data_IF_991885824934
#
_entry.id   IF_991885824934
#
_cell.length_a   1.000
_cell.length_b   1.000
_cell.length_c   1.000
_cell.angle_alpha   90.00
_cell.angle_beta   90.00
_cell.angle_gamma   90.00
#
_symmetry.space_group_name_H-M   'P 1'
#
loop_
_entity.id
_entity.type
_entity.pdbx_description
1 polymer ?
#
# COMPACT_ATOMS: atom_id res chain seq x y z
N UNK A 1 -38.55 -34.79 -31.32
CA UNK A 1 -37.74 -33.57 -30.52
C UNK A 1 -36.85 -33.27 -30.72
N UNK A 2 -35.94 -34.79 -30.08
CA UNK A 2 -34.73 -34.43 -29.60
C UNK A 2 -33.26 -33.97 -30.34
N UNK A 3 -33.55 -33.84 -31.96
CA UNK A 3 -32.66 -33.79 -32.33
C UNK A 3 -32.56 -31.47 -32.40
N UNK A 4 -33.41 -30.92 -32.67
CA UNK A 4 -33.82 -29.74 -32.98
C UNK A 4 -33.29 -29.52 -31.58
N UNK A 5 -33.39 -29.78 -29.92
CA UNK A 5 -32.83 -29.11 -28.83
C UNK A 5 -31.27 -29.23 -28.88
N UNK A 6 -30.78 -30.54 -29.40
CA UNK A 6 -29.63 -30.46 -29.34
C UNK A 6 -28.47 -29.63 -30.12
N UNK A 7 -29.46 -29.45 -31.43
CA UNK A 7 -28.75 -28.13 -32.64
C UNK A 7 -28.61 -26.69 -31.71
N UNK A 8 -29.97 -26.44 -30.98
CA UNK A 8 -30.08 -25.15 -30.26
C UNK A 8 -28.85 -25.48 -29.11
N UNK A 9 -28.58 -26.25 -28.58
CA UNK A 9 -27.62 -25.98 -27.11
C UNK A 9 -26.26 -26.02 -28.20
N UNK A 10 -26.03 -26.46 -29.01
CA UNK A 10 -24.39 -26.55 -29.67
C UNK A 10 -24.40 -25.08 -30.29
N UNK A 11 -25.48 -24.47 -31.24
CA UNK A 11 -25.20 -23.43 -31.64
C UNK A 11 -25.10 -22.06 -30.50
N UNK A 12 -25.91 -21.95 -29.36
CA UNK A 12 -25.79 -21.56 -27.85
C UNK A 12 -24.35 -21.80 -27.75
N UNK A 13 -23.73 -22.89 -27.33
CA UNK A 13 -22.60 -22.95 -26.59
C UNK A 13 -21.36 -22.05 -27.80
N UNK A 14 -21.42 -22.34 -29.24
CA UNK A 14 -20.66 -22.07 -30.42
C UNK A 14 -20.91 -20.14 -30.38
N UNK A 15 -21.86 -20.22 -30.06
CA UNK A 15 -22.04 -17.89 -30.25
C UNK A 15 -21.33 -17.51 -29.20
N UNK A 16 -21.61 -18.61 -27.70
CA UNK A 16 -20.98 -17.86 -26.45
C UNK A 16 -19.51 -17.96 -26.44
N UNK A 17 -19.25 -19.51 -27.02
CA UNK A 17 -17.64 -19.69 -27.15
C UNK A 17 -16.82 -18.64 -28.08
N UNK A 18 -17.48 -17.79 -29.19
CA UNK A 18 -16.91 -17.24 -30.21
C UNK A 18 -17.26 -15.91 -29.45
N UNK A 19 -18.11 -15.62 -28.35
CA UNK A 19 -17.85 -14.29 -28.37
C UNK A 19 -16.53 -14.44 -26.78
N UNK A 20 -16.92 -15.16 -25.83
CA UNK A 20 -15.33 -14.84 -25.18
C UNK A 20 -13.99 -14.89 -25.38
N UNK A 21 -14.08 -15.77 -26.80
CA UNK A 21 -12.87 -15.87 -27.75
C UNK A 21 -12.55 -14.51 -28.47
N UNK A 22 -13.90 -13.76 -28.62
CA UNK A 22 -13.67 -12.44 -29.34
C UNK A 22 -13.31 -11.22 -28.50
N UNK A 23 -13.96 -11.19 -27.34
CA UNK A 23 -13.28 -10.78 -26.12
C UNK A 23 -11.92 -11.01 -25.85
N UNK A 24 -11.45 -11.84 -25.57
CA UNK A 24 -9.82 -11.95 -24.35
C UNK A 24 -9.03 -11.77 -26.19
N UNK A 25 -9.14 -11.83 -27.69
CA UNK A 25 -8.52 -11.54 -28.58
C UNK A 25 -8.41 -9.86 -29.19
N UNK A 26 -9.23 -8.89 -28.22
CA UNK A 26 -9.53 -7.71 -28.29
C UNK A 26 -8.70 -7.21 -26.92
N UNK A 27 -8.33 -7.88 -25.95
CA UNK A 27 -7.74 -7.93 -24.63
C UNK A 27 -8.60 -6.38 -23.92
N UNK A 28 -9.75 -6.86 -24.09
CA UNK A 28 -11.13 -6.45 -23.33
C UNK A 28 -11.71 -8.02 -21.92
N UNK A 29 -11.49 -7.30 -20.73
CA UNK A 29 -11.84 -8.23 -19.76
C UNK A 29 -13.59 -8.26 -19.86
N UNK A 30 -14.03 -9.38 -20.12
CA UNK A 30 -15.58 -9.89 -19.44
C UNK A 30 -16.38 -8.81 -19.04
N UNK A 31 -17.22 -8.06 -19.44
CA UNK A 31 -17.51 -6.73 -18.25
C UNK A 31 -18.55 -7.08 -17.75
N UNK A 32 -18.40 -8.10 -17.35
CA UNK A 32 -19.62 -9.08 -16.43
C UNK A 32 -19.18 -9.73 -14.86
N UNK A 33 -17.09 -10.14 -14.38
CA UNK A 33 -16.27 -10.49 -13.51
C UNK A 33 -16.24 -8.93 -13.32
N UNK A 34 -16.56 -7.91 -11.73
CA UNK A 34 -16.20 -6.61 -11.07
C UNK A 34 -14.58 -7.47 -11.09
N UNK A 35 -13.53 -6.52 -11.39
CA UNK A 35 -12.45 -6.81 -11.03
C UNK A 35 -12.25 -7.27 -9.37
N UNK A 36 -11.67 -8.28 -8.59
CA UNK A 36 -11.11 -8.72 -7.49
C UNK A 36 -10.57 -7.16 -6.85
N UNK A 37 -10.86 -6.73 -5.63
CA UNK A 37 -9.87 -5.87 -5.27
C UNK A 37 -9.22 -7.01 -4.19
N UNK A 38 -7.92 -6.34 -4.11
CA UNK A 38 -6.72 -7.07 -3.94
C UNK A 38 -5.77 -6.47 -3.98
N UNK A 39 -4.75 -6.35 -3.19
CA UNK A 39 -3.12 -5.77 -3.50
C UNK A 39 -2.25 -7.24 -3.76
N UNK A 40 -0.79 -6.67 -4.31
CA UNK A 40 0.04 -7.87 -4.50
C UNK A 40 1.34 -7.20 -4.05
N UNK A 41 2.19 -8.06 -4.08
CA UNK A 41 4.03 -8.44 -3.77
C UNK A 41 4.32 -9.02 -4.98
N UNK A 42 5.39 -8.74 -5.82
CA UNK A 42 5.94 -9.71 -6.47
C UNK A 42 7.37 -9.23 -6.33
N UNK A 43 8.43 -10.38 -6.00
CA UNK A 43 10.10 -10.49 -5.82
C UNK A 43 10.32 -11.23 -6.23
N UNK A 44 11.59 -11.29 -7.01
CA UNK A 44 12.07 -12.47 -7.84
C UNK A 44 11.39 -14.10 -7.90
N UNK A 45 9.74 -13.89 -8.96
CA UNK A 45 9.15 -14.61 -9.15
C UNK A 45 8.23 -15.21 -7.95
N UNK A 46 8.37 -14.61 -6.64
CA UNK A 46 7.25 -15.17 -5.40
C UNK A 46 6.13 -13.99 -5.58
N UNK A 47 5.02 -14.24 -5.67
CA UNK A 47 3.86 -13.47 -5.78
C UNK A 47 3.39 -13.71 -4.15
N UNK A 48 3.16 -12.48 -3.29
CA UNK A 48 1.97 -12.49 -2.62
C UNK A 48 0.67 -12.04 -2.98
N UNK A 49 -0.33 -12.33 -2.76
CA UNK A 49 -1.51 -11.88 -2.43
C UNK A 49 -2.53 -11.39 -1.14
N UNK A 50 -2.82 -10.55 -0.89
CA UNK A 50 -3.26 -9.86 0.48
C UNK A 50 -4.57 -9.26 -0.22
N UNK A 51 -5.93 -9.30 0.61
CA UNK A 51 -7.02 -8.70 0.72
C UNK A 51 -6.63 -7.10 0.93
N UNK A 52 -7.72 -5.65 1.09
CA UNK A 52 -7.31 -4.40 1.23
C UNK A 52 -6.52 -4.15 2.58
N UNK A 53 -7.74 -4.85 3.58
CA UNK A 53 -7.36 -4.68 4.55
C UNK A 53 -5.69 -5.05 5.11
N UNK A 54 -5.49 -6.45 4.85
CA UNK A 54 -4.35 -7.13 5.05
C UNK A 54 -3.35 -6.02 4.77
N UNK A 55 -3.27 -5.77 3.62
CA UNK A 55 -2.69 -4.77 2.66
C UNK A 55 -2.22 -3.39 2.86
N UNK A 56 -3.50 -2.50 3.91
CA UNK A 56 -3.56 -1.43 4.82
C UNK A 56 -2.44 -1.88 5.85
N UNK A 57 -2.41 -2.70 6.80
CA UNK A 57 -1.60 -3.03 8.03
C UNK A 57 -0.25 -3.30 7.35
N UNK A 58 -0.36 -4.74 6.35
CA UNK A 58 1.36 -4.36 6.53
C UNK A 58 1.98 -3.52 5.45
N UNK A 59 1.52 -2.48 4.99
CA UNK A 59 1.83 -1.55 4.64
C UNK A 59 2.44 -0.51 5.89
N UNK A 60 1.05 -0.04 6.54
CA UNK A 60 1.80 0.84 8.19
C UNK A 60 2.74 -0.25 8.74
N UNK A 61 2.76 -1.67 9.53
CA UNK A 61 3.63 -2.09 9.81
C UNK A 61 4.98 -1.85 8.97
N UNK A 62 5.46 -2.14 7.93
CA UNK A 62 6.68 -1.76 7.14
C UNK A 62 6.75 0.00 7.33
N UNK A 63 6.08 1.04 7.16
CA UNK A 63 6.01 2.43 7.06
C UNK A 63 6.45 2.31 8.39
N UNK A 64 6.27 2.01 9.37
CA UNK A 64 6.73 2.52 10.77
C UNK A 64 8.07 1.81 11.14
N UNK A 65 8.34 0.48 10.43
CA UNK A 65 10.12 -0.10 10.48
C UNK A 65 10.46 0.89 9.53
N UNK A 66 10.29 1.49 8.22
CA UNK A 66 11.64 2.61 7.94
C UNK A 66 11.20 4.18 8.46
N UNK A 67 10.12 4.79 9.07
CA UNK A 67 10.14 5.46 9.95
C UNK A 67 11.02 5.82 11.14
N UNK A 68 11.58 4.39 11.63
CA UNK A 68 12.20 4.56 12.93
C UNK A 68 13.83 4.34 12.58
N UNK A 69 13.85 4.11 10.81
CA UNK A 69 15.07 3.68 10.20
C UNK A 69 15.79 2.30 10.69
N UNK A 70 14.44 1.38 11.17
CA UNK A 70 14.83 -0.29 11.37
C UNK A 70 15.62 -1.21 9.76
N UNK A 71 16.01 -1.97 9.68
CA UNK A 71 16.69 -2.96 8.65
C UNK A 71 14.90 -3.30 7.82
N UNK A 72 15.23 -3.80 6.92
CA UNK A 72 14.20 -4.40 6.31
C UNK A 72 13.58 -5.82 7.37
N UNK A 73 14.34 -6.22 7.69
CA UNK A 73 14.39 -7.65 8.55
C UNK A 73 13.62 -7.31 9.42
N UNK A 74 13.75 -5.86 10.14
CA UNK A 74 12.51 -5.47 11.21
C UNK A 74 11.37 -5.59 10.96
N UNK A 75 11.06 -5.03 9.61
CA UNK A 75 9.87 -5.31 8.44
C UNK A 75 9.40 -6.92 8.58
N UNK A 76 9.90 -7.82 8.10
CA UNK A 76 9.67 -9.31 7.92
C UNK A 76 9.20 -10.13 9.11
N UNK A 77 10.31 -9.84 10.21
CA UNK A 77 9.82 -10.46 11.76
C UNK A 77 8.29 -9.83 12.00
N UNK A 78 7.83 -8.49 11.93
CA UNK A 78 6.89 -7.85 12.27
C UNK A 78 5.42 -8.53 11.40
N UNK A 79 5.76 -8.76 9.81
CA UNK A 79 4.60 -9.18 8.92
C UNK A 79 4.74 -10.26 9.04
N UNK A 80 5.54 -11.64 9.75
CA UNK A 80 5.91 -12.44 9.79
C UNK A 80 5.16 -13.13 10.79
N UNK A 81 5.12 -12.44 12.29
CA UNK A 81 4.07 -12.29 13.45
C UNK A 81 2.59 -11.80 13.19
N UNK A 82 2.44 -10.81 12.69
CA UNK A 82 0.70 -10.55 12.67
C UNK A 82 0.39 -11.15 11.47
N UNK A 83 0.98 -12.23 10.41
CA UNK A 83 0.61 -12.92 10.24
C UNK A 83 0.29 -13.76 10.60
N UNK A 84 0.83 -14.59 11.38
CA UNK A 84 0.56 -15.68 12.20
C UNK A 84 -0.40 -15.41 13.27
N UNK A 85 -0.01 -14.50 13.97
CA UNK A 85 -1.13 -13.90 15.23
C UNK A 85 -2.69 -13.67 14.84
N UNK A 86 -2.35 -12.80 13.66
CA UNK A 86 -4.12 -11.97 13.35
C UNK A 86 -4.27 -12.35 11.79
N UNK A 87 -3.87 -12.92 11.45
CA UNK A 87 -3.40 -12.85 9.50
C UNK A 87 -3.17 -11.40 9.14
N UNK A 88 -2.97 -10.50 9.54
CA UNK A 88 -2.91 -9.03 9.48
C UNK A 88 -4.10 -8.47 9.54
N UNK A 89 -5.36 -8.88 10.51
CA UNK A 89 -6.24 -7.91 10.63
C UNK A 89 -5.92 -7.78 11.93
N UNK A 90 -6.71 -6.16 12.27
CA UNK A 90 -6.29 -5.44 14.06
C UNK A 90 -7.50 -6.25 14.17
N UNK A 91 -7.31 -7.09 14.87
CA UNK A 91 -8.93 -8.13 15.62
C UNK A 91 -9.30 -7.59 17.20
N UNK A 92 -10.30 -6.98 17.19
CA UNK A 92 -11.08 -6.49 18.32
C UNK A 92 -10.76 -7.35 19.92
N UNK A 93 -10.68 -8.83 19.29
CA UNK A 93 -10.52 -9.85 20.52
C UNK A 93 -9.70 -10.59 19.91
N UNK A 94 -9.18 -11.76 20.83
CA UNK A 94 -8.41 -13.11 20.48
C UNK A 94 -8.57 -13.96 21.94
N UNK A 95 -7.49 -14.78 21.86
CA UNK A 95 -7.76 -15.80 23.36
C UNK A 95 -7.63 -15.25 24.33
N UNK A 96 -7.97 -15.14 24.96
CA UNK A 96 -8.06 -14.41 26.62
C UNK A 96 -8.56 -13.07 26.25
N UNK A 97 -7.16 -12.18 26.82
CA UNK A 97 -7.32 -10.81 26.69
C UNK A 97 -6.01 -10.04 25.68
N UNK A 98 -5.64 -11.04 24.58
CA UNK A 98 -5.07 -10.60 23.45
C UNK A 98 -5.90 -9.65 22.43
N UNK A 99 -5.24 -9.11 21.99
CA UNK A 99 -6.24 -7.62 20.65
C UNK A 99 -4.98 -7.13 19.77
N UNK A 100 -5.22 -6.94 18.61
CA UNK A 100 -5.04 -6.43 17.53
C UNK A 100 -4.03 -7.00 16.50
N UNK A 101 -3.72 -6.37 15.93
CA UNK A 101 -2.41 -7.14 15.05
C UNK A 101 -1.28 -7.89 15.39
N UNK A 102 -1.26 -7.91 16.58
CA UNK A 102 0.04 -8.90 17.34
C UNK A 102 -0.38 -9.39 18.50
N UNK A 103 -2.05 -10.09 17.98
CA UNK A 103 -2.33 -10.25 19.82
C UNK A 103 -1.80 -9.86 21.06
N UNK A 104 -1.46 -8.78 20.84
CA UNK A 104 -0.72 -8.01 22.34
C UNK A 104 -1.88 -8.45 23.32
N UNK A 105 -1.29 -8.41 25.00
CA UNK A 105 -2.53 -8.55 26.27
C UNK A 105 -2.13 -7.49 27.09
N UNK A 106 -3.52 -6.27 27.45
CA UNK A 106 -2.80 -6.05 28.54
C UNK A 106 -2.28 -6.25 29.74
N UNK A 107 -2.88 -7.60 29.95
CA UNK A 107 -2.51 -8.37 31.38
C UNK A 107 -1.08 -8.64 31.07
N UNK A 108 -0.19 -8.92 30.45
CA UNK A 108 1.19 -8.85 29.93
C UNK A 108 2.05 -7.61 30.28
N UNK A 109 1.22 -6.39 30.41
CA UNK A 109 1.90 -5.36 30.10
C UNK A 109 2.06 -4.41 28.91
N UNK A 110 1.33 -5.22 27.62
CA UNK A 110 1.53 -4.16 26.46
C UNK A 110 1.25 -3.45 25.96
N UNK A 111 -0.22 -2.95 26.82
CA UNK A 111 -0.71 -1.85 26.75
C UNK A 111 -2.28 -2.23 27.42
N UNK A 112 -2.27 -1.09 27.35
CA UNK A 112 -4.36 -0.91 27.56
C UNK A 112 -5.56 -1.26 26.05
N UNK A 113 -6.38 -1.90 26.36
CA UNK A 113 -7.07 -1.92 25.39
C UNK A 113 -7.12 -1.33 24.21
N UNK A 114 -7.51 -0.26 24.63
CA UNK A 114 -7.72 1.18 23.55
C UNK A 114 -5.88 1.75 22.71
N UNK A 115 -5.41 1.29 23.54
CA UNK A 115 -3.70 1.45 22.56
C UNK A 115 -4.09 -0.01 22.08
N UNK A 116 -3.56 -1.09 22.30
CA UNK A 116 -3.30 -2.10 21.42
C UNK A 116 -4.44 -1.98 20.18
N UNK A 117 -5.84 -1.83 20.14
CA UNK A 117 -6.63 -1.56 18.98
C UNK A 117 -6.30 -0.21 18.37
N UNK A 118 -5.28 0.58 18.74
CA UNK A 118 -4.59 1.54 17.71
C UNK A 118 -3.37 0.93 17.14
N UNK A 119 -3.44 0.87 15.80
CA UNK A 119 -2.40 -0.54 15.26
C UNK A 119 -1.22 0.63 14.78
N UNK A 120 -1.23 1.65 14.75
CA UNK A 120 0.10 2.59 15.12
C UNK A 120 1.08 2.11 16.53
N UNK A 121 0.05 2.57 17.45
CA UNK A 121 0.38 1.83 18.89
C UNK A 121 1.46 0.92 19.05
N UNK A 122 0.40 -0.19 18.27
CA UNK A 122 0.83 -1.74 18.55
C UNK A 122 2.14 -1.95 17.67
N UNK A 123 2.22 -1.70 16.74
CA UNK A 123 3.31 -1.86 15.61
C UNK A 123 4.73 -1.16 16.54
N UNK A 124 3.90 0.21 17.01
CA UNK A 124 5.22 0.61 17.63
C UNK A 124 5.93 -0.15 18.96
N UNK A 125 4.77 -0.35 19.81
CA UNK A 125 5.35 -1.40 20.80
C UNK A 125 6.05 -2.93 20.57
N UNK A 126 5.38 -3.41 19.21
CA UNK A 126 6.71 -4.52 18.64
C UNK A 126 7.39 -4.47 18.68
N UNK A 127 7.86 -3.34 17.73
CA UNK A 127 9.20 -2.82 17.42
C UNK A 127 10.28 -2.53 18.85
N UNK A 128 9.38 -1.75 19.98
CA UNK A 128 10.20 -1.37 21.07
C UNK A 128 10.71 -2.48 21.47
N UNK A 129 9.84 -3.94 21.45
CA UNK A 129 10.39 -5.13 22.13
C UNK A 129 11.31 -5.83 21.35
N UNK A 130 11.31 -5.63 20.02
CA UNK A 130 12.09 -6.72 18.47
C UNK A 130 13.51 -5.62 19.18
N UNK A 131 13.49 -4.29 19.31
CA UNK A 131 15.24 -3.38 19.64
C UNK A 131 16.03 -3.85 21.01
N UNK A 132 14.93 -4.37 21.63
CA UNK A 132 15.57 -5.47 22.92
C UNK A 132 16.06 -6.89 22.77
N UNK A 133 15.99 -7.34 21.52
CA UNK A 133 16.26 -8.63 21.00
C UNK A 133 17.57 -8.44 20.33
N UNK A 134 18.46 -8.88 21.40
CA UNK A 134 19.81 -8.97 20.77
C UNK A 134 20.16 -9.48 19.53
N UNK A 135 20.94 -8.73 18.47
CA UNK A 135 21.12 -9.62 17.66
C UNK A 135 20.27 -9.71 16.52
N UNK A 136 18.53 -9.57 16.32
CA UNK A 136 17.77 -10.08 16.30
C UNK A 136 17.89 -9.48 14.27
N UNK A 137 18.53 -8.98 13.88
CA UNK A 137 19.44 -8.63 12.26
C UNK A 137 19.73 -10.24 11.55
N UNK A 138 20.57 -10.69 12.43
CA UNK A 138 20.92 -12.05 11.77
C UNK A 138 20.50 -13.19 12.52
N UNK A 139 19.21 -13.26 13.39
CA UNK A 139 18.77 -14.37 13.87
C UNK A 139 17.74 -15.18 13.27
N UNK A 140 17.29 -16.42 13.07
CA UNK A 140 16.27 -16.52 12.08
C UNK A 140 15.13 -15.81 12.79
N UNK A 141 14.00 -15.70 11.69
CA UNK A 141 13.06 -14.85 11.80
C UNK A 141 12.30 -15.14 12.63
N UNK A 142 11.70 -16.34 13.31
CA UNK A 142 10.80 -17.70 13.77
C UNK A 142 11.39 -17.05 15.30
N UNK A 143 12.60 -17.48 15.75
CA UNK A 143 13.35 -17.04 16.81
C UNK A 143 13.04 -15.45 17.52
N UNK A 144 13.17 -14.92 16.52
CA UNK A 144 13.39 -13.25 16.86
C UNK A 144 12.27 -13.04 17.49
N UNK A 145 11.04 -13.25 16.40
CA UNK A 145 9.54 -13.05 16.86
C UNK A 145 9.03 -14.12 18.18
N UNK A 146 9.45 -15.16 18.48
CA UNK A 146 9.41 -16.21 19.34
C UNK A 146 9.76 -15.08 20.56
N UNK A 147 11.28 -14.59 20.65
CA UNK A 147 11.56 -13.74 21.83
C UNK A 147 11.02 -12.48 22.10
N UNK A 148 10.33 -11.91 21.07
CA UNK A 148 8.95 -11.19 21.29
C UNK A 148 7.89 -11.47 21.64
N UNK A 149 7.23 -12.28 21.03
CA UNK A 149 6.21 -12.85 21.62
C UNK A 149 5.68 -13.67 22.37
N UNK A 150 7.00 -14.76 22.95
CA UNK A 150 6.83 -15.61 24.06
C UNK A 150 5.44 -16.66 23.86
N UNK A 151 5.26 -16.92 22.84
CA UNK A 151 4.02 -17.52 22.19
C UNK A 151 4.08 -18.74 23.00
N UNK A 152 3.00 -19.76 22.95
CA UNK A 152 3.24 -21.73 23.03
C UNK A 152 3.98 -22.17 22.06
N UNK A 153 3.60 -21.14 20.53
CA UNK A 153 4.07 -22.37 19.36
C UNK A 153 5.16 -21.41 18.68
N UNK A 154 6.45 -21.67 19.25
CA UNK A 154 7.36 -21.02 18.76
C UNK A 154 8.00 -21.43 17.03
N UNK A 155 7.61 -22.49 16.34
CA UNK A 155 7.90 -22.46 15.57
C UNK A 155 7.29 -22.06 13.93
N UNK A 156 5.99 -21.37 14.57
CA UNK A 156 4.87 -20.81 13.45
C UNK A 156 5.12 -19.95 12.67
N UNK A 157 5.93 -19.32 13.13
CA UNK A 157 5.95 -17.50 12.56
C UNK A 157 6.73 -18.21 11.63
N UNK A 158 7.58 -19.33 11.19
CA UNK A 158 8.62 -19.82 10.12
C UNK A 158 7.59 -19.91 9.07
N UNK A 159 6.70 -20.55 8.50
CA UNK A 159 5.45 -20.79 7.73
C UNK A 159 5.43 -19.45 6.51
N UNK A 160 5.50 -17.93 7.71
CA UNK A 160 5.26 -16.76 6.88
C UNK A 160 6.32 -15.73 6.34
N UNK A 161 7.61 -16.56 6.82
CA UNK A 161 8.77 -16.05 6.74
C UNK A 161 9.15 -15.28 5.07
N UNK A 162 8.64 -16.52 4.16
CA UNK A 162 9.43 -16.20 2.96
C UNK A 162 8.09 -15.29 2.62
N UNK A 163 6.62 -14.99 2.67
CA UNK A 163 5.78 -14.05 2.14
C UNK A 163 6.24 -12.89 2.33
N UNK A 164 6.85 -12.58 4.28
CA UNK A 164 6.81 -11.87 5.20
C UNK A 164 8.11 -10.90 4.31
N UNK A 165 8.98 -11.55 3.94
CA UNK A 165 10.18 -10.99 3.02
C UNK A 165 9.92 -10.98 1.96
N UNK A 166 9.24 -11.29 1.04
CA UNK A 166 8.38 -10.67 0.02
C UNK A 166 7.48 -9.06 0.24
N UNK A 167 6.70 -9.12 1.09
CA UNK A 167 6.17 -7.80 1.33
C UNK A 167 7.00 -6.92 2.23
N UNK A 168 8.02 -7.20 2.78
CA UNK A 168 9.25 -6.25 3.11
C UNK A 168 10.16 -5.84 2.57
N UNK A 169 10.52 -6.80 1.25
CA UNK A 169 11.18 -6.32 0.42
C UNK A 169 10.58 -4.93 -0.50
N UNK A 170 9.48 -5.38 -0.75
CA UNK A 170 8.07 -4.41 -1.72
C UNK A 170 8.15 -3.18 -1.39
N UNK A 171 7.36 -3.24 0.24
CA UNK A 171 7.05 -1.81 1.24
C UNK A 171 8.24 -1.63 1.37
N UNK A 172 9.63 -1.44 2.09
CA UNK A 172 10.63 -0.70 2.27
C UNK A 172 11.35 -0.11 0.85
N UNK A 173 10.97 -0.33 0.06
CA UNK A 173 11.41 0.10 -1.37
C UNK A 173 12.43 -0.64 -1.85
N UNK A 174 13.10 -1.84 -1.16
CA UNK A 174 14.13 -2.23 -1.64
C UNK A 174 14.20 -3.37 -3.04
N UNK A 175 12.89 -3.29 -3.65
CA UNK A 175 11.95 -3.96 -4.67
C UNK A 175 11.58 -2.66 -5.47
N UNK A 176 11.58 -2.15 -6.39
CA UNK A 176 11.26 -1.16 -6.68
C UNK A 176 10.08 -1.21 -7.29
N UNK A 177 8.65 -0.79 -7.16
CA UNK A 177 7.26 -0.88 -8.30
C UNK A 177 7.06 -2.07 -8.07
N UNK A 178 7.08 -2.98 -6.73
CA UNK A 178 7.03 -4.09 -7.05
C UNK A 178 5.63 -4.54 -5.60
N UNK A 179 5.20 -3.86 -5.66
CA UNK A 179 3.60 -3.90 -4.74
C UNK A 179 2.81 -3.02 -5.10
N UNK A 180 1.96 -3.12 -5.39
CA UNK A 180 0.44 -2.82 -6.14
C UNK A 180 -0.90 -2.94 -5.75
N UNK A 181 -1.85 -2.57 -5.86
CA UNK A 181 -3.13 -2.64 -5.73
C UNK A 181 -4.08 -2.60 -6.94
N UNK A 182 -5.39 -3.35 -6.71
CA UNK A 182 -6.45 -3.28 -7.83
C UNK A 182 -7.31 -2.69 -6.83
N UNK A 183 -8.05 -1.53 -7.45
CA UNK A 183 -8.99 -0.92 -6.05
C UNK A 183 -10.37 -0.47 -7.60
N UNK A 184 -10.99 -0.27 -6.94
CA UNK A 184 -12.30 -0.23 -8.08
C UNK A 184 -12.42 1.36 -7.97
N UNK A 185 -13.09 1.97 -9.31
CA UNK A 185 -12.88 3.50 -9.23
C UNK A 185 -13.69 4.56 -9.28
N UNK A 186 -15.05 3.40 -8.75
CA UNK A 186 -15.98 4.14 -8.46
C UNK A 186 -16.13 4.85 -6.98
N UNK A 187 -16.20 6.12 -6.98
CA UNK A 187 -15.93 7.19 -6.41
C UNK A 187 -16.62 8.59 -6.43
N UNK A 188 -17.50 9.20 -5.21
CA UNK A 188 -17.82 9.86 -4.86
C UNK A 188 -17.08 11.50 -5.26
N UNK A 189 -17.38 12.46 -6.00
CA UNK A 189 -17.17 13.60 -6.07
C UNK A 189 -16.48 14.17 -4.50
N UNK A 190 -15.22 14.82 -4.51
CA UNK A 190 -15.10 15.41 -3.30
C UNK A 190 -15.92 16.70 -3.49
N UNK A 191 -15.47 17.71 -2.21
CA UNK A 191 -16.09 18.81 -1.76
C UNK A 191 -14.93 19.79 -2.30
N UNK A 192 -15.18 21.07 -3.01
CA UNK A 192 -13.68 21.71 -3.62
C UNK A 192 -13.46 22.92 -2.75
N UNK A 193 -14.01 22.91 -1.71
CA UNK A 193 -13.82 23.80 -0.65
C UNK A 193 -12.48 23.64 -0.04
N UNK A 194 -11.01 24.55 0.16
CA UNK A 194 -10.16 24.27 0.82
C UNK A 194 -9.66 24.33 1.86
N UNK A 195 -9.20 23.87 2.55
CA UNK A 195 -8.58 23.99 4.71
C UNK A 195 -7.45 25.64 4.22
N UNK A 196 -7.16 25.44 5.50
CA UNK A 196 -6.37 26.63 5.89
C UNK A 196 -5.51 26.57 4.73
N UNK A 197 -4.42 25.15 4.76
CA UNK A 197 -3.13 25.12 4.16
C UNK A 197 -3.73 25.02 2.46
N UNK A 198 -4.67 24.91 1.92
CA UNK A 198 -5.27 24.71 0.41
C UNK A 198 -5.65 23.35 -0.22
N UNK A 199 -5.71 22.74 0.38
CA UNK A 199 -6.29 21.00 0.30
C UNK A 199 -7.64 21.20 0.45
N UNK A 200 -8.05 20.27 -0.34
CA UNK A 200 -9.41 19.97 -0.18
C UNK A 200 -9.77 18.64 1.24
N UNK A 201 -10.92 18.39 1.51
CA UNK A 201 -11.11 17.34 2.44
C UNK A 201 -9.61 15.83 2.56
N UNK A 202 -10.37 15.11 1.42
CA UNK A 202 -9.85 14.13 1.51
C UNK A 202 -7.74 14.20 0.76
N UNK A 203 -7.26 15.56 0.69
CA UNK A 203 -6.33 15.97 0.61
C UNK A 203 -5.55 15.94 2.27
N UNK A 204 -6.04 16.76 2.64
CA UNK A 204 -6.13 17.36 4.51
C UNK A 204 -6.15 16.12 5.08
N UNK A 205 -6.94 14.78 4.82
CA UNK A 205 -7.06 12.96 5.29
C UNK A 205 -5.71 12.68 5.19
N UNK A 206 -5.12 12.77 3.69
CA UNK A 206 -3.86 12.22 3.21
C UNK A 206 -2.88 12.67 4.01
N UNK A 207 -2.62 13.67 4.01
CA UNK A 207 -1.62 14.74 4.96
C UNK A 207 -1.48 14.21 6.11
N UNK A 208 -2.92 13.77 7.01
CA UNK A 208 -2.88 13.32 8.54
C UNK A 208 -2.64 12.40 8.32
N UNK A 209 -2.83 11.33 7.49
CA UNK A 209 -2.50 9.87 7.62
C UNK A 209 -1.04 9.41 7.40
N UNK A 210 -0.29 10.33 6.62
CA UNK A 210 1.32 10.46 6.20
C UNK A 210 1.91 10.70 7.39
N UNK A 211 1.66 12.22 8.23
CA UNK A 211 1.95 12.55 9.24
C UNK A 211 1.95 11.90 10.66
N UNK A 212 1.07 10.81 10.86
CA UNK A 212 0.89 9.85 12.10
C UNK A 212 1.52 8.55 11.42
N UNK A 213 1.63 8.48 10.46
CA UNK A 213 2.91 6.99 9.75
C UNK A 213 4.37 7.56 9.84
N UNK A 214 4.59 8.31 9.34
CA UNK A 214 5.99 9.05 8.80
C UNK A 214 6.61 9.44 9.89
N UNK A 215 5.74 10.57 10.48
CA UNK A 215 6.42 11.48 11.47
C UNK A 215 6.27 12.69 10.13
N UNK A 216 7.18 13.57 10.95
CA UNK A 216 7.41 14.99 9.89
C UNK A 216 7.90 14.43 8.79
N UNK A 217 7.60 14.80 7.74
CA UNK A 217 7.85 14.62 5.96
C UNK A 217 7.68 15.98 5.34
N UNK A 218 8.46 16.48 4.59
CA UNK A 218 9.11 17.43 3.78
C UNK A 218 8.10 17.35 2.83
N UNK A 219 6.50 17.97 2.90
CA UNK A 219 5.61 18.22 2.00
C UNK A 219 5.33 19.76 1.30
N UNK A 220 4.82 19.36 0.38
CA UNK A 220 4.52 20.58 -0.75
C UNK A 220 3.49 20.64 -2.03
N UNK A 221 3.66 21.15 -3.04
CA UNK A 221 2.67 21.22 -3.97
C UNK A 221 1.15 21.78 -3.76
N UNK A 222 1.21 22.52 -2.50
CA UNK A 222 0.13 23.06 -1.95
C UNK A 222 0.25 24.70 -1.04
N UNK A 223 -0.36 25.77 -1.19
CA UNK A 223 -0.09 26.52 -0.53
C UNK A 223 -1.51 27.23 0.54
N UNK A 224 -1.27 27.89 1.01
CA UNK A 224 -2.83 29.00 1.39
C UNK A 224 -3.72 29.46 0.49
N UNK A 225 -4.78 29.35 0.43
CA UNK A 225 -5.53 30.22 -0.60
C UNK A 225 -5.40 29.27 -1.90
N UNK A 226 -5.16 28.05 -1.99
CA UNK A 226 -4.65 27.60 -3.44
C UNK A 226 -3.68 27.72 -4.17
N UNK A 227 -2.89 27.17 -5.25
CA UNK A 227 -1.70 26.60 -5.70
C UNK A 227 -2.25 27.52 -6.84
N UNK A 228 -1.64 28.48 -8.06
CA UNK A 228 -1.85 28.80 -9.13
C UNK A 228 -0.97 28.85 -10.02
N UNK A 229 0.39 28.33 -10.00
CA UNK A 229 1.38 28.21 -10.93
C UNK A 229 2.37 27.23 -10.49
N UNK A 230 3.38 26.95 -11.25
CA UNK A 230 4.30 25.97 -11.27
C UNK A 230 4.21 24.44 -11.43
N UNK A 231 2.91 23.89 -11.71
CA UNK A 231 2.57 22.72 -11.87
C UNK A 231 1.72 22.56 -13.53
N UNK A 232 1.80 21.65 -14.22
CA UNK A 232 1.50 21.51 -15.89
C UNK A 232 -0.17 21.76 -15.46
N UNK A 233 -0.21 22.15 -17.01
CA UNK A 233 -1.81 22.29 -17.06
C UNK A 233 -2.39 21.28 -16.64
N UNK A 234 -3.90 21.14 -16.32
CA UNK A 234 -4.82 20.25 -15.36
C UNK A 234 -4.55 19.20 -14.41
N UNK A 235 -3.68 19.93 -13.38
CA UNK A 235 -2.52 19.42 -12.52
C UNK A 235 -3.66 19.38 -11.46
N UNK A 236 -3.79 18.35 -10.46
CA UNK A 236 -4.27 18.35 -9.17
C UNK A 236 -4.12 19.42 -8.27
N UNK A 237 -2.98 19.67 -8.13
CA UNK A 237 -2.48 20.92 -7.35
C UNK A 237 -3.48 22.02 -7.17
N UNK A 238 -3.71 22.62 -8.81
CA UNK A 238 -4.22 23.52 -8.58
C UNK A 238 -5.60 23.49 -7.95
N UNK A 239 -6.81 22.14 -7.92
CA UNK A 239 -8.03 22.15 -7.56
C UNK A 239 -7.51 21.92 -5.67
N UNK A 240 -5.81 21.90 -5.08
CA UNK A 240 -5.81 21.35 -4.02
C UNK A 240 -5.95 19.69 -3.31
N UNK A 241 -6.01 19.01 -4.94
CA UNK A 241 -6.21 17.64 -4.01
C UNK A 241 -4.69 16.62 -4.28
N UNK A 242 -3.65 17.60 -4.77
CA UNK A 242 -2.57 16.51 -4.65
C UNK A 242 -1.44 17.26 -3.33
N UNK A 243 -0.60 16.30 -3.14
CA UNK A 243 0.69 16.59 -2.24
C UNK A 243 1.69 15.92 -2.71
N UNK A 244 2.91 16.65 -3.18
CA UNK A 244 4.58 16.18 -3.01
C UNK A 244 5.36 15.97 -1.64
N UNK A 245 5.49 14.61 -1.67
CA UNK A 245 6.12 14.30 -0.45
C UNK A 245 8.02 14.21 -1.22
N UNK A 246 8.62 15.53 -1.03
CA UNK A 246 9.66 15.38 -0.91
C UNK A 246 11.23 14.57 -0.42
N UNK A 247 11.60 13.75 -1.43
CA UNK A 247 12.57 12.33 -1.14
C UNK A 247 13.95 12.83 -1.45
N UNK A 248 14.62 14.30 -0.97
CA UNK A 248 16.07 15.05 -1.51
C UNK A 248 16.87 14.89 -0.34
N UNK A 249 18.46 14.90 -0.99
CA UNK A 249 18.44 14.77 -2.49
C UNK A 249 18.07 13.41 -3.30
N UNK A 250 18.28 13.72 -4.81
CA UNK A 250 17.86 11.84 -5.46
C UNK A 250 19.30 10.74 -5.25
N UNK A 251 18.94 10.22 -4.24
CA UNK A 251 19.73 9.15 -4.29
C UNK A 251 19.06 7.50 -4.35
N UNK A 252 19.69 6.39 -3.75
CA UNK A 252 19.60 5.13 -3.23
C UNK A 252 18.75 5.01 -2.15
N UNK A 253 19.07 5.24 -1.03
CA UNK A 253 18.47 5.52 0.10
C UNK A 253 17.29 6.15 -0.17
N UNK A 254 17.58 7.43 -0.80
CA UNK A 254 15.97 8.70 -0.49
C UNK A 254 14.95 7.65 -1.28
N UNK A 255 15.81 6.80 -2.81
CA UNK A 255 14.94 6.55 -3.48
C UNK A 255 14.05 5.30 -2.76
N UNK A 256 14.83 4.71 -2.17
CA UNK A 256 14.21 3.01 -1.03
C UNK A 256 12.55 4.02 -0.21
N UNK A 257 13.10 4.84 0.06
CA UNK A 257 12.57 5.73 0.69
C UNK A 257 10.87 6.32 0.57
N UNK A 258 11.53 7.02 -0.93
CA UNK A 258 9.71 7.01 -1.70
C UNK A 258 9.10 5.94 -2.13
N UNK A 259 10.06 5.22 -2.59
CA UNK A 259 8.67 3.45 -2.98
C UNK A 259 8.47 3.04 -1.69
N UNK A 260 9.01 3.04 -0.27
CA UNK A 260 8.26 3.00 0.62
C UNK A 260 6.79 3.82 0.48
N UNK A 261 6.98 5.09 0.87
CA UNK A 261 6.07 6.18 0.90
C UNK A 261 4.90 5.51 0.10
N UNK A 262 5.54 5.30 -1.62
CA UNK A 262 4.33 5.49 -2.37
C UNK A 262 4.08 4.04 -2.54
N UNK A 263 4.49 2.71 -1.94
CA UNK A 263 4.16 1.74 -1.74
C UNK A 263 2.59 1.48 -0.35
N UNK A 264 3.20 2.55 0.05
CA UNK A 264 2.08 2.86 1.69
C UNK A 264 1.03 3.59 0.87
N UNK A 265 1.36 4.38 0.38
CA UNK A 265 -0.14 5.37 -0.42
C UNK A 265 -0.73 4.37 -1.45
N UNK A 266 -0.37 3.67 -1.73
CA UNK A 266 -1.09 3.04 -3.08
C UNK A 266 -1.94 1.71 -2.20
N UNK A 267 -1.43 1.19 -1.19
CA UNK A 267 -1.78 0.16 -0.33
C UNK A 267 -3.45 0.76 0.62
N UNK A 268 -2.97 1.88 0.84
CA UNK A 268 -4.23 3.23 1.27
C UNK A 268 -5.25 3.67 0.68
N UNK A 269 -5.11 3.58 -1.04
CA UNK A 269 -5.55 4.15 -2.01
C UNK A 269 -7.23 3.92 -2.10
N UNK A 270 -7.65 2.50 -1.58
CA UNK A 270 -9.28 2.76 -1.24
C UNK A 270 -9.63 3.48 -0.56
N UNK A 271 -9.21 3.22 1.27
CA UNK A 271 -9.37 4.42 2.39
C UNK A 271 -9.39 5.42 2.41
N UNK A 272 -8.59 6.30 1.39
CA UNK A 272 -7.73 7.59 1.38
C UNK A 272 -8.28 8.15 -0.19
N UNK A 273 -9.42 7.82 -0.54
CA UNK A 273 -9.82 7.79 -2.25
C UNK A 273 -8.84 8.09 -3.35
N UNK A 274 -7.25 7.70 -3.10
CA UNK A 274 -5.94 8.19 -3.57
C UNK A 274 -6.60 7.91 -5.33
N UNK A 275 -6.42 8.64 -5.92
CA UNK A 275 -6.22 8.34 -7.85
C UNK A 275 -5.23 7.98 -8.02
N UNK A 276 -4.25 8.90 -8.47
CA UNK A 276 -2.80 8.77 -8.90
C UNK A 276 -1.76 8.43 -7.33
N UNK A 277 -1.21 7.84 -8.06
CA UNK A 277 0.70 8.18 -6.95
C UNK A 277 1.78 8.01 -8.30
N UNK A 278 2.76 8.54 -8.47
CA UNK A 278 3.78 9.26 -9.29
C UNK A 278 5.20 9.15 -8.28
N UNK A 279 6.00 8.58 -8.99
CA UNK A 279 7.52 8.29 -8.09
C UNK A 279 8.52 7.64 -8.95
N UNK A 280 9.45 8.26 -9.16
CA UNK A 280 10.58 7.52 -9.94
C UNK A 280 10.81 6.82 -11.28
N UNK A 281 9.44 7.80 -12.11
CA UNK A 281 9.31 7.65 -13.59
C UNK A 281 8.26 6.19 -13.68
N UNK A 282 7.48 6.39 -12.92
CA UNK A 282 6.58 5.09 -12.46
C UNK A 282 5.12 6.10 -11.61
N UNK A 283 4.04 5.77 -12.55
CA UNK A 283 2.84 5.67 -12.41
C UNK A 283 1.55 5.00 -12.16
N UNK A 284 1.21 4.62 -10.43
CA UNK A 284 0.09 4.21 -10.58
C UNK A 284 -1.36 4.82 -10.68
N UNK A 285 -2.47 4.68 -11.22
CA UNK A 285 -3.70 4.81 -10.98
C UNK A 285 -5.12 4.01 -10.43
N UNK A 286 -5.91 4.47 -9.98
CA UNK A 286 -6.78 3.89 -10.11
C UNK A 286 -7.81 3.20 -11.36
N UNK A 287 -7.75 4.28 -11.99
CA UNK A 287 -8.61 4.07 -13.55
C UNK A 287 -7.83 2.71 -14.30
N UNK A 288 -6.49 2.36 -13.93
CA UNK A 288 -5.77 0.92 -14.32
C UNK A 288 -5.13 0.45 -13.06
N UNK A 289 -5.69 0.37 -12.46
CA UNK A 289 -4.77 -0.02 -10.75
C UNK A 289 -4.63 -1.72 -11.22
N UNK A 290 -4.89 -2.47 -12.01
CA UNK A 290 -4.65 -4.11 -12.14
C UNK A 290 -3.87 -4.49 -13.23
N UNK A 291 -3.50 -3.37 -13.84
CA UNK A 291 -2.19 -3.31 -14.53
C UNK A 291 -0.77 -3.06 -13.65
N UNK A 292 -1.33 -2.98 -12.56
CA UNK A 292 -0.10 -2.48 -11.50
C UNK A 292 1.12 -0.96 -11.63
N UNK A 293 1.84 -1.01 -11.60
CA UNK A 293 2.85 0.52 -12.13
C UNK A 293 3.04 0.05 -13.19
N UNK A 294 3.01 1.56 -14.45
CA UNK A 294 3.45 1.86 -15.29
C UNK A 294 4.32 2.63 -15.42
N UNK A 295 5.15 2.78 -16.84
CA UNK A 295 5.82 3.97 -17.16
C UNK A 295 5.17 5.41 -17.46
N UNK A 296 5.68 6.30 -16.38
CA UNK A 296 5.26 7.50 -15.97
C UNK A 296 5.99 8.35 -17.73
N UNK A 297 5.40 8.57 -18.27
CA UNK A 297 5.76 9.58 -19.57
C UNK A 297 6.07 11.59 -19.13
N UNK A 298 6.88 11.78 -19.15
CA UNK A 298 6.86 13.40 -19.08
C UNK A 298 5.93 14.07 -20.59
N UNK A 299 5.22 14.80 -20.11
CA UNK A 299 4.53 15.63 -21.75
C UNK A 299 5.43 16.41 -22.42
N UNK A 300 5.46 15.86 -23.78
CA UNK A 300 5.85 16.53 -24.54
C UNK A 300 5.71 18.26 -24.54
N UNK A 301 7.36 18.69 -24.38
CA UNK A 301 7.31 20.21 -24.27
C UNK A 301 7.74 21.04 -23.09
N UNK A 302 7.83 19.96 -21.53
CA UNK A 302 7.77 19.94 -20.39
C UNK A 302 9.34 21.06 -20.59
N UNK A 303 9.49 22.01 -19.93
CA UNK A 303 10.48 22.64 -19.70
C UNK A 303 10.93 22.50 -17.91
N UNK A 304 12.42 22.08 -17.64
CA UNK A 304 12.23 22.12 -16.29
C UNK A 304 14.10 20.91 -16.13
N UNK A 305 13.74 20.73 -14.51
CA UNK A 305 15.02 19.69 -14.50
C UNK A 305 14.41 18.40 -14.61
N UNK A 306 15.03 17.42 -15.52
CA UNK A 306 14.09 16.21 -15.79
C UNK A 306 14.40 15.65 -14.68
N UNK A 307 14.58 15.27 -13.57
CA UNK A 307 14.84 14.49 -12.10
C UNK A 307 13.17 15.22 -11.75
N UNK A 308 13.06 16.55 -11.55
CA UNK A 308 11.52 17.26 -10.75
C UNK A 308 10.60 16.18 -12.03
N UNK A 309 10.88 16.58 -13.40
CA UNK A 309 9.75 16.19 -13.98
C UNK A 309 9.44 14.63 -14.64
N UNK A 310 10.80 14.44 -13.89
CA UNK A 310 10.25 12.28 -13.80
C UNK A 310 10.06 11.68 -12.55
N UNK A 311 9.45 12.90 -11.78
CA UNK A 311 9.07 12.66 -10.00
C UNK A 311 10.36 11.86 -9.37
N UNK A 312 11.40 12.21 -9.77
CA UNK A 312 12.75 11.25 -8.82
C UNK A 312 13.01 11.88 -7.23
N UNK A 313 12.51 12.99 -7.13
CA UNK A 313 12.94 13.89 -6.01
C UNK A 313 11.82 13.89 -4.82
N UNK A 314 10.35 13.36 -5.36
CA UNK A 314 9.45 13.66 -4.79
C UNK A 314 8.56 12.51 -5.41
N UNK A 315 7.40 12.01 -4.13
CA UNK A 315 6.21 11.02 -4.79
C UNK A 315 5.18 11.78 -4.54
N UNK A 316 4.24 12.29 -5.54
CA UNK A 316 3.21 12.80 -6.35
C UNK A 316 2.32 11.84 -5.65
N UNK A 317 0.97 12.06 -4.94
CA UNK A 317 0.27 11.56 -4.90
C UNK A 317 -0.98 12.44 -5.10
N UNK A 318 -2.61 12.26 -5.68
CA UNK A 318 -3.42 12.94 -5.87
C UNK A 318 -4.68 12.04 -5.35
N UNK A 319 -6.11 12.98 -4.74
CA UNK A 319 -7.36 12.09 -4.67
C UNK A 319 -8.21 12.31 -5.65
N UNK A 320 -9.26 11.02 -5.71
CA UNK A 320 -10.63 12.04 -5.94
C UNK A 320 -11.47 13.07 -6.43
N UNK A 321 -11.70 13.76 -7.19
CA UNK A 321 -12.48 15.18 -7.18
C UNK A 321 -13.59 15.13 -7.51
#
# INVERSE_FOLDING_TARGET
>A
MTRRLLAILVVAALAFGGAAAFVTWRGGSLPLVPAVEECQAQVDGHLVELDLEQSRYAALITAISVQRGMPARAATIALATAYQESKIVNLETGDRDSIGLFQQRPSQGWGTPAQLTDPVYATNAFYDALDQVDGYESMPVTEAAQEVQRSGFPEAYADHEQDARVLASALTGNSRAAFWCTVDDDRDADSPALDEAGLTARAAEVRADLARTFGDLPLGGFEPGGVRDGHMEGSAHYDGRAIDVFVRPVSEDNKRRGWAIAGYLVAQADRLDINTVIFDDRIWRVSSSGDGWQDYRVPSGSQGDRRILEHRDHVHVDVAG
#
